data_IF_235365433512
#
_entry.id   IF_235365433512
#
_cell.length_a   1.000
_cell.length_b   1.000
_cell.length_c   1.000
_cell.angle_alpha   90.00
_cell.angle_beta   90.00
_cell.angle_gamma   90.00
#
_symmetry.space_group_name_H-M   'P 1'
#
loop_
_entity.id
_entity.type
_entity.pdbx_description
1 polymer ?
#
# COMPACT_ATOMS: atom_id res chain seq x y z
N UNK A 1 -13.82 3.07 -10.42
CA UNK A 1 -13.22 2.48 -8.31
C UNK A 1 -14.96 3.15 -7.66
N UNK A 2 -15.55 2.62 -6.78
CA UNK A 2 -16.51 3.42 -6.07
C UNK A 2 -15.55 3.98 -5.17
N UNK A 3 -15.45 5.26 -4.85
CA UNK A 3 -14.41 5.86 -3.72
C UNK A 3 -15.02 5.40 -2.32
N UNK A 4 -14.16 4.32 -1.88
CA UNK A 4 -14.71 3.66 -1.13
C UNK A 4 -13.95 4.51 0.09
N UNK A 5 -14.66 5.70 0.82
CA UNK A 5 -13.84 6.31 1.99
C UNK A 5 -12.40 5.26 3.08
N UNK A 6 -11.60 6.48 3.28
CA UNK A 6 -10.79 5.46 4.10
C UNK A 6 -11.29 4.83 5.09
N UNK A 7 -12.11 5.14 5.96
CA UNK A 7 -12.78 5.11 7.32
C UNK A 7 -13.94 3.67 6.74
N UNK A 8 -14.56 4.11 6.02
CA UNK A 8 -15.18 2.70 5.81
C UNK A 8 -14.50 1.48 5.34
N UNK A 9 -13.67 1.58 4.70
CA UNK A 9 -12.31 0.27 4.47
C UNK A 9 -11.72 0.01 5.71
N UNK A 10 -11.27 1.41 6.72
CA UNK A 10 -10.68 0.18 8.17
C UNK A 10 -11.90 -0.14 8.91
N UNK A 11 -13.43 0.25 8.83
CA UNK A 11 -14.09 -0.77 9.65
C UNK A 11 -14.19 -1.86 8.92
N UNK A 12 -14.58 -2.01 7.68
CA UNK A 12 -14.56 -3.36 6.83
C UNK A 12 -13.36 -4.01 7.42
N UNK A 13 -12.20 -3.62 7.16
CA UNK A 13 -10.43 -4.68 7.70
C UNK A 13 -10.61 -4.76 9.06
N UNK A 14 -10.97 -3.77 9.69
CA UNK A 14 -10.88 -4.57 11.58
C UNK A 14 -11.88 -5.30 11.87
N UNK A 15 -13.13 -5.56 11.25
CA UNK A 15 -13.99 -6.27 11.11
C UNK A 15 -13.21 -8.06 10.90
N UNK A 16 -12.55 -7.72 10.01
CA UNK A 16 -11.97 -9.29 9.42
C UNK A 16 -11.06 -9.62 9.74
N UNK A 17 -10.47 -8.51 11.24
CA UNK A 17 -9.19 -9.29 11.81
C UNK A 17 -9.33 -10.91 12.93
N UNK A 18 -8.79 -11.33 12.83
CA UNK A 18 -9.00 -12.98 13.92
C UNK A 18 -9.46 -12.42 15.48
N UNK A 19 -10.43 -13.40 15.50
CA UNK A 19 -11.65 -12.56 16.86
C UNK A 19 -12.75 -11.27 16.33
N UNK A 20 -12.35 -10.90 15.68
CA UNK A 20 -13.00 -9.27 15.00
C UNK A 20 -13.02 -8.49 15.90
N UNK A 21 -13.78 -7.68 16.33
CA UNK A 21 -13.31 -6.29 16.60
C UNK A 21 -12.57 -6.79 18.32
N UNK A 22 -13.05 -7.65 18.79
CA UNK A 22 -12.69 -7.78 19.88
C UNK A 22 -10.83 -8.31 20.10
N UNK A 23 -10.95 -9.38 19.35
CA UNK A 23 -9.79 -9.67 18.93
C UNK A 23 -8.75 -8.29 18.81
N UNK A 24 -9.16 -7.41 17.89
CA UNK A 24 -8.12 -6.19 17.65
C UNK A 24 -8.31 -5.67 18.61
N UNK A 25 -9.43 -5.17 19.66
CA UNK A 25 -9.89 -4.30 20.39
C UNK A 25 -8.05 -5.04 22.00
N UNK A 26 -8.31 -6.25 21.75
CA UNK A 26 -7.06 -6.65 22.54
C UNK A 26 -6.05 -7.05 22.37
N UNK A 27 -5.77 -7.15 21.23
CA UNK A 27 -4.28 -6.44 20.64
C UNK A 27 -3.57 -5.20 20.49
N UNK A 28 -4.30 -4.69 20.38
CA UNK A 28 -4.13 -2.78 20.43
C UNK A 28 -3.77 -2.87 21.69
N UNK A 29 -4.82 -3.44 22.87
CA UNK A 29 -4.96 -3.35 24.72
C UNK A 29 -2.80 -4.02 25.09
N UNK A 30 -2.71 -5.03 24.15
CA UNK A 30 -1.37 -5.32 24.24
C UNK A 30 -0.35 -4.59 23.63
N UNK A 31 -0.75 -4.03 22.22
CA UNK A 31 0.43 -3.07 21.44
C UNK A 31 0.69 -1.57 22.57
N UNK A 32 -0.13 -1.19 23.26
CA UNK A 32 -0.40 -0.14 23.70
C UNK A 32 -0.09 0.29 25.03
N UNK A 33 0.35 -0.63 25.85
CA UNK A 33 -0.01 -1.22 27.42
C UNK A 33 -1.00 -0.35 28.13
N UNK A 34 -2.25 -0.20 27.24
CA UNK A 34 -3.57 0.51 27.52
C UNK A 34 -4.81 -0.33 27.48
N UNK A 35 -5.93 -0.14 28.15
CA UNK A 35 -6.90 -0.91 28.03
C UNK A 35 -8.09 -0.42 27.03
N UNK A 36 -7.81 -1.02 26.09
CA UNK A 36 -8.78 -0.65 24.83
C UNK A 36 -10.50 -1.24 25.56
N UNK A 37 -10.73 -0.67 25.20
CA UNK A 37 -12.18 -1.24 24.94
C UNK A 37 -13.37 -1.57 24.08
N UNK A 38 -13.63 -2.47 23.54
CA UNK A 38 -14.39 -3.27 22.74
C UNK A 38 -15.41 -1.99 21.84
N UNK A 39 -16.52 -1.15 23.06
CA UNK A 39 -17.52 -0.92 22.62
C UNK A 39 -16.82 0.51 22.39
N UNK A 40 -15.61 0.88 22.60
CA UNK A 40 -15.26 2.34 22.63
C UNK A 40 -14.62 2.39 20.70
N UNK A 41 -14.00 1.30 20.82
CA UNK A 41 -13.63 0.35 19.70
C UNK A 41 -14.43 0.78 18.58
N UNK A 42 -15.09 -0.04 18.65
CA UNK A 42 -16.53 0.33 17.53
C UNK A 42 -16.69 1.56 17.42
N UNK A 43 -17.32 2.30 18.48
CA UNK A 43 -18.06 3.23 18.30
C UNK A 43 -16.93 4.31 17.02
N UNK A 44 -16.04 4.27 17.79
CA UNK A 44 -14.57 4.97 16.85
C UNK A 44 -14.62 4.90 15.20
N UNK A 45 -14.74 3.12 15.08
CA UNK A 45 -14.85 3.08 13.97
C UNK A 45 -15.82 2.70 12.74
N UNK A 46 -16.78 3.19 13.45
CA UNK A 46 -18.34 2.97 12.62
C UNK A 46 -18.49 3.99 12.47
N UNK A 47 -18.99 3.88 10.80
CA UNK A 47 -19.53 4.93 10.02
C UNK A 47 -20.53 5.84 10.68
N UNK A 48 -20.68 7.25 10.42
CA UNK A 48 -21.44 8.06 11.16
C UNK A 48 -21.73 7.91 12.60
N UNK A 49 -20.36 7.71 13.41
CA UNK A 49 -20.27 8.13 14.92
C UNK A 49 -19.57 9.10 14.43
N UNK A 50 -19.99 10.82 14.96
CA UNK A 50 -19.23 11.97 14.90
C UNK A 50 -18.29 11.96 16.50
N UNK A 51 -18.59 11.38 16.92
CA UNK A 51 -18.14 11.85 18.64
C UNK A 51 -16.94 11.46 18.92
N UNK A 52 -16.79 10.14 18.28
CA UNK A 52 -15.74 9.61 18.60
C UNK A 52 -14.58 9.10 17.26
N UNK A 53 -13.45 9.61 17.51
CA UNK A 53 -12.88 9.51 16.30
C UNK A 53 -11.38 8.56 16.48
N UNK A 54 -11.08 7.21 15.15
CA UNK A 54 -9.77 6.97 15.20
C UNK A 54 -8.72 8.47 15.37
N UNK A 55 -7.52 7.91 16.07
CA UNK A 55 -6.27 9.04 15.76
C UNK A 55 -5.66 8.28 14.37
N UNK A 56 -4.65 9.61 13.95
CA UNK A 56 -3.82 8.80 12.71
C UNK A 56 -2.67 7.60 13.35
N UNK A 57 -2.02 7.49 14.25
CA UNK A 57 -1.31 6.40 15.42
C UNK A 57 -2.37 5.01 15.44
N UNK A 58 -3.62 5.24 16.10
CA UNK A 58 -4.64 4.82 16.15
C UNK A 58 -4.88 3.50 14.76
N UNK A 59 -4.75 4.62 13.46
CA UNK A 59 -4.94 3.77 12.42
C UNK A 59 -4.10 2.92 11.57
N UNK A 60 -2.70 3.73 11.69
CA UNK A 60 -1.05 3.40 11.55
C UNK A 60 -1.49 2.02 12.72
N UNK A 61 -1.34 1.43 13.70
CA UNK A 61 -1.44 0.60 14.67
C UNK A 61 -2.25 -0.62 14.11
N UNK A 62 -3.65 -0.25 13.59
CA UNK A 62 -4.72 -1.05 13.23
C UNK A 62 -4.27 -1.41 12.03
N UNK A 63 -3.08 -1.02 10.90
CA UNK A 63 -3.19 -1.56 9.78
C UNK A 63 -2.00 -2.43 10.21
N UNK A 64 -1.07 -2.22 10.71
CA UNK A 64 0.00 -2.90 11.41
C UNK A 64 -0.40 -4.43 11.69
N UNK A 65 -1.28 -4.25 12.68
CA UNK A 65 -1.88 -5.39 13.36
C UNK A 65 -2.45 -6.65 12.28
N UNK A 66 -3.11 -5.62 11.27
CA UNK A 66 -3.60 -6.80 10.69
C UNK A 66 -2.97 -6.99 9.43
N UNK A 67 -1.87 -6.54 8.79
CA UNK A 67 -0.65 -7.21 8.41
C UNK A 67 0.00 -8.07 8.89
N UNK A 68 0.37 -7.92 10.56
CA UNK A 68 0.97 -8.90 11.42
C UNK A 68 0.09 -10.38 11.01
N UNK A 69 -1.38 -10.16 11.29
CA UNK A 69 -2.29 -11.32 11.25
C UNK A 69 -2.78 -11.78 10.01
N UNK A 70 -1.84 -11.62 8.68
CA UNK A 70 -1.95 -11.55 7.10
C UNK A 70 -3.66 -11.64 6.85
N UNK A 71 -4.17 -10.34 7.39
CA UNK A 71 -5.71 -9.98 6.83
C UNK A 71 -5.65 -9.41 5.31
N UNK A 72 -6.11 -10.19 5.03
CA UNK A 72 -6.66 -9.51 3.46
C UNK A 72 -6.83 -7.93 3.26
N UNK A 73 -6.50 -7.64 2.30
CA UNK A 73 -6.34 -5.92 1.98
C UNK A 73 -6.52 -5.60 2.89
N UNK A 74 -4.73 -5.75 4.06
CA UNK A 74 -4.60 -4.76 5.08
C UNK A 74 -4.22 -3.34 4.83
N UNK A 75 -3.64 -3.20 3.53
CA UNK A 75 -3.41 -2.25 3.17
C UNK A 75 -4.26 -1.37 2.40
N UNK A 76 -5.90 -1.69 2.57
CA UNK A 76 -6.99 -0.92 1.52
C UNK A 76 -7.20 0.10 2.24
N UNK A 77 -7.00 0.73 3.38
CA UNK A 77 -7.67 2.11 4.01
C UNK A 77 -6.61 2.85 3.87
N UNK A 78 -5.06 2.28 3.54
CA UNK A 78 -4.03 3.28 3.41
C UNK A 78 -4.56 3.67 1.84
N UNK A 79 -4.72 2.94 1.22
CA UNK A 79 -5.02 3.08 -0.47
C UNK A 79 -6.19 3.73 -0.41
N UNK A 80 -7.21 3.56 -0.08
CA UNK A 80 -8.42 4.76 -0.40
C UNK A 80 -7.46 6.29 0.45
N UNK A 81 -7.20 6.47 1.44
CA UNK A 81 -6.69 7.65 1.60
C UNK A 81 -5.60 7.98 0.64
N UNK A 82 -4.58 7.30 0.29
CA UNK A 82 -3.44 7.92 -1.18
C UNK A 82 -4.89 8.20 -2.27
N UNK A 83 -5.44 7.83 -2.90
CA UNK A 83 -6.74 7.92 -3.71
C UNK A 83 -7.08 9.06 -3.68
N UNK A 84 -8.25 9.29 -2.70
CA UNK A 84 -8.38 10.40 -2.22
C UNK A 84 -7.90 12.06 -2.06
N UNK A 85 -6.57 11.64 -2.42
CA UNK A 85 -5.65 12.76 -2.27
C UNK A 85 -4.84 12.83 -3.92
N UNK A 86 -5.30 11.92 -4.84
CA UNK A 86 -4.89 11.88 -5.93
C UNK A 86 -2.81 11.38 -5.83
N UNK A 87 -2.90 10.83 -4.71
CA UNK A 87 -1.74 9.86 -5.19
C UNK A 87 -2.27 8.25 -4.70
N UNK A 88 -0.81 7.78 -5.60
CA UNK A 88 -0.84 6.35 -5.41
C UNK A 88 -0.11 5.62 -4.78
N UNK A 89 -0.81 4.69 -3.84
CA UNK A 89 0.37 4.03 -2.86
C UNK A 89 0.99 2.82 -3.12
N UNK A 90 2.29 3.07 -3.35
CA UNK A 90 3.23 2.17 -4.13
C UNK A 90 4.12 1.58 -3.12
N UNK A 91 4.05 0.17 -2.94
CA UNK A 91 4.25 -0.85 -2.30
C UNK A 91 5.85 -0.94 -2.71
N UNK A 92 6.80 -0.32 -1.29
CA UNK A 92 8.02 -0.15 -1.27
C UNK A 92 9.11 -1.87 -0.99
N UNK A 93 9.47 -2.00 -2.25
CA UNK A 93 10.06 -3.19 -2.50
C UNK A 93 11.00 -3.65 -2.03
N UNK A 94 11.25 -4.77 -1.10
CA UNK A 94 12.16 -4.98 -0.39
C UNK A 94 13.23 -5.43 -0.80
N UNK A 95 14.85 -4.56 -0.77
CA UNK A 95 15.77 -4.64 -2.29
C UNK A 95 16.54 -6.40 -1.78
N UNK A 96 16.51 -7.58 -3.06
CA UNK A 96 16.97 -8.20 -3.19
C UNK A 96 18.85 -7.86 -2.49
N UNK A 97 19.18 -8.63 -1.58
CA UNK A 97 20.94 -8.00 -1.57
C UNK A 97 21.90 -8.85 -2.00
N UNK A 98 21.27 -9.98 -2.99
CA UNK A 98 22.40 -10.69 -3.88
C UNK A 98 22.47 -10.23 -5.23
N UNK A 99 22.01 -8.95 -5.48
CA UNK A 99 22.08 -8.90 -7.12
C UNK A 99 23.00 -7.60 -7.08
N UNK A 100 24.41 -7.59 -7.57
CA UNK A 100 25.48 -6.63 -7.10
C UNK A 100 25.45 -5.90 -8.20
N UNK A 101 24.87 -5.93 -8.88
CA UNK A 101 24.70 -4.84 -11.08
C UNK A 101 23.86 -4.08 -10.92
N UNK A 102 23.74 -3.13 -10.11
CA UNK A 102 22.19 -1.70 -10.05
C UNK A 102 21.80 -2.18 -11.71
N UNK A 103 22.76 -2.19 -12.66
CA UNK A 103 22.42 -2.31 -14.36
C UNK A 103 21.70 -2.46 -15.03
N UNK A 104 21.35 -3.96 -14.06
CA UNK A 104 20.51 -4.99 -14.65
C UNK A 104 18.60 -4.40 -14.45
N UNK A 105 18.89 -3.64 -13.29
CA UNK A 105 17.96 -3.57 -12.95
C UNK A 105 16.68 -2.09 -13.71
N UNK A 106 17.80 -1.05 -14.47
CA UNK A 106 17.67 -0.34 -14.79
C UNK A 106 17.02 -0.69 -16.13
N UNK A 107 17.85 -1.80 -16.85
CA UNK A 107 17.00 -2.76 -17.83
C UNK A 107 15.66 -3.13 -17.77
N UNK A 108 15.13 -3.43 -16.30
CA UNK A 108 14.11 -4.19 -16.47
C UNK A 108 13.36 -3.37 -15.99
N UNK A 109 13.43 -2.02 -15.75
CA UNK A 109 12.51 -0.86 -15.29
C UNK A 109 12.01 -0.04 -16.40
N UNK A 110 13.70 -0.25 -17.86
CA UNK A 110 13.39 0.69 -19.02
C UNK A 110 12.33 -0.40 -19.75
N UNK A 111 12.40 -1.69 -19.88
CA UNK A 111 11.46 -2.77 -20.55
C UNK A 111 9.92 -2.38 -19.79
N UNK A 112 9.70 -2.09 -18.31
CA UNK A 112 8.57 -1.75 -17.67
C UNK A 112 7.93 -0.46 -18.35
N UNK A 113 8.58 0.32 -18.77
CA UNK A 113 8.49 1.46 -19.04
C UNK A 113 7.95 1.69 -20.52
N UNK A 114 8.46 0.65 -21.45
CA UNK A 114 8.37 0.42 -23.04
C UNK A 114 7.07 -0.36 -23.06
N UNK A 115 6.35 -1.63 -22.46
CA UNK A 115 5.41 -1.75 -22.02
C UNK A 115 4.30 -0.88 -21.89
N UNK A 116 4.81 0.10 -20.96
CA UNK A 116 3.34 0.71 -20.55
C UNK A 116 3.00 1.64 -21.53
N UNK A 117 4.36 2.24 -22.20
CA UNK A 117 4.17 3.06 -23.26
C UNK A 117 3.54 2.27 -24.78
N UNK A 118 3.62 1.46 -25.00
CA UNK A 118 3.51 0.58 -25.82
C UNK A 118 1.83 -0.17 -25.72
N UNK A 119 1.39 0.13 -24.64
CA UNK A 119 0.01 -0.67 -23.93
C UNK A 119 -1.24 1.01 -24.11
N UNK A 120 -0.80 1.91 -23.80
CA UNK A 120 -1.05 3.74 -24.16
C UNK A 120 -1.17 3.97 -25.41
N UNK A 121 0.04 3.32 -26.10
CA UNK A 121 -0.38 3.59 -27.40
C UNK A 121 -1.06 2.63 -28.34
N UNK A 122 -1.27 2.01 -28.12
CA UNK A 122 -2.43 1.28 -28.62
C UNK A 122 -3.90 1.15 -28.35
N UNK A 123 -4.02 1.37 -27.09
CA UNK A 123 -5.40 2.02 -26.60
C UNK A 123 -5.45 3.81 -26.75
N UNK A 124 -5.01 4.18 -27.80
CA UNK A 124 -4.84 5.59 -27.94
C UNK A 124 -5.06 5.68 -29.86
N UNK A 125 -5.13 4.16 -30.52
CA UNK A 125 -5.13 3.92 -31.92
C UNK A 125 -6.32 4.77 -32.47
N UNK A 126 -7.51 4.73 -31.92
CA UNK A 126 -8.52 4.95 -32.30
C UNK A 126 -9.18 6.64 -31.42
N UNK A 127 -7.73 7.01 -31.26
CA UNK A 127 -8.32 8.53 -29.71
C UNK A 127 -8.93 8.68 -29.15
N UNK A 128 -10.22 7.39 -28.45
CA UNK A 128 -10.75 7.25 -27.67
C UNK A 128 -10.06 6.23 -26.47
N UNK A 129 -9.70 6.74 -25.65
CA UNK A 129 -9.62 5.43 -24.14
C UNK A 129 -11.07 4.97 -23.42
N UNK A 130 -11.40 3.82 -23.85
CA UNK A 130 -12.55 3.07 -22.84
C UNK A 130 -12.20 3.46 -21.34
N UNK A 131 -13.07 2.93 -20.49
CA UNK A 131 -12.85 2.81 -18.91
C UNK A 131 -11.96 1.58 -18.81
N UNK A 132 -12.34 0.55 -19.57
CA UNK A 132 -11.81 -1.14 -19.44
C UNK A 132 -10.42 -0.61 -20.35
N UNK A 133 -9.90 -0.09 -21.05
CA UNK A 133 -8.50 0.21 -21.41
C UNK A 133 -7.89 0.89 -20.51
N UNK A 134 -8.22 2.25 -19.76
CA UNK A 134 -7.94 3.11 -18.31
C UNK A 134 -7.61 2.16 -17.27
N UNK A 135 -8.30 1.15 -16.84
CA UNK A 135 -8.24 0.47 -16.00
C UNK A 135 -6.47 -0.34 -16.47
N UNK A 136 -6.55 -1.06 -17.46
CA UNK A 136 -4.98 -1.50 -18.17
C UNK A 136 -4.19 -1.13 -17.96
N UNK A 137 -4.44 0.17 -18.24
CA UNK A 137 -3.43 1.56 -18.11
C UNK A 137 -3.11 1.65 -16.96
N UNK A 138 -3.83 1.81 -16.09
CA UNK A 138 -3.62 1.84 -14.68
C UNK A 138 -2.69 0.86 -13.88
N UNK A 139 -2.93 -0.28 -14.52
CA UNK A 139 -2.27 -1.59 -14.03
C UNK A 139 -0.88 -1.67 -14.62
N UNK A 140 -1.11 -0.88 -15.68
CA UNK A 140 0.88 -1.06 -16.13
C UNK A 140 1.38 0.37 -15.67
N UNK A 141 0.72 1.67 -15.14
CA UNK A 141 1.89 2.62 -14.46
C UNK A 141 1.97 2.08 -13.28
N UNK A 142 1.02 1.35 -12.70
CA UNK A 142 1.41 0.76 -11.13
C UNK A 142 2.29 0.01 -11.11
N UNK A 143 2.69 -1.21 -12.05
CA UNK A 143 4.33 -2.07 -12.43
C UNK A 143 5.09 -1.48 -12.52
N UNK A 144 4.92 0.23 -13.67
CA UNK A 144 6.01 0.99 -13.68
C UNK A 144 6.86 1.63 -12.49
N UNK A 145 5.10 1.78 -11.66
CA UNK A 145 5.80 2.62 -10.35
C UNK A 145 6.55 1.62 -9.13
N UNK A 146 5.55 0.53 -9.26
CA UNK A 146 6.95 -0.75 -8.82
C UNK A 146 7.89 -0.91 -8.66
N UNK A 147 8.57 -0.61 -10.33
CA UNK A 147 9.86 -1.27 -10.58
C UNK A 147 10.85 -0.20 -10.42
N UNK A 148 10.34 0.95 -10.55
CA UNK A 148 11.08 2.05 -10.64
C UNK A 148 11.37 2.19 -8.71
N UNK A 149 10.26 1.97 -7.65
CA UNK A 149 10.56 2.13 -6.74
C UNK A 149 11.79 0.77 -6.08
N UNK A 150 11.67 -0.09 -6.81
CA UNK A 150 12.99 -1.76 -6.72
C UNK A 150 13.97 -1.20 -7.20
N UNK A 151 14.26 -0.43 -8.00
CA UNK A 151 15.55 0.12 -8.00
C UNK A 151 16.17 1.33 -7.31
N UNK A 152 15.13 1.92 -6.68
CA UNK A 152 15.36 3.25 -5.52
C UNK A 152 15.73 2.31 -4.46
N UNK A 153 14.89 1.31 -3.89
CA UNK A 153 15.54 0.76 -2.66
C UNK A 153 17.22 0.12 -2.64
N UNK A 154 17.31 -0.83 -3.88
CA UNK A 154 18.36 -1.32 -4.99
C UNK A 154 19.44 -0.44 -4.25
N UNK A 155 19.14 1.02 -4.78
CA UNK A 155 20.66 1.91 -5.04
C UNK A 155 20.95 2.60 -3.31
N UNK A 156 19.81 2.79 -2.75
CA UNK A 156 19.77 2.65 -1.51
C UNK A 156 20.19 2.04 -0.49
N UNK A 157 19.94 0.35 -0.61
CA UNK A 157 20.81 -0.51 0.29
C UNK A 157 22.40 -1.02 -0.30
N UNK A 158 22.79 -0.44 -2.01
CA UNK A 158 24.05 -0.61 -1.95
C UNK A 158 24.95 0.29 -1.14
N UNK A 159 24.41 1.99 -1.63
CA UNK A 159 24.75 2.91 -0.72
C UNK A 159 24.77 2.69 0.83
N UNK A 160 24.29 2.08 1.58
CA UNK A 160 24.76 1.78 2.95
C UNK A 160 25.47 0.43 3.00
N UNK A 161 25.91 -0.42 2.58
CA UNK A 161 26.63 -1.49 2.52
C UNK A 161 28.48 -1.09 2.69
N UNK A 162 29.26 -1.82 2.87
CA UNK A 162 30.71 -0.82 3.55
C UNK A 162 30.85 -0.88 2.28
N UNK A 163 31.65 -0.18 1.79
CA UNK A 163 32.71 -0.14 0.26
C UNK A 163 33.63 -1.26 0.45
N UNK A 164 33.71 -2.66 0.10
CA UNK A 164 34.88 -3.02 -0.05
C UNK A 164 35.93 -2.16 -1.09
N UNK A 165 36.55 -1.82 -0.28
CA UNK A 165 37.74 -1.06 -1.25
C UNK A 165 38.50 -1.91 -2.27
N UNK A 166 38.11 -1.34 -3.33
CA UNK A 166 38.91 -1.97 -4.54
C UNK A 166 40.34 -1.73 -4.41
N UNK A 167 40.59 -2.79 -4.47
CA UNK A 167 42.94 -2.91 -4.28
C UNK A 167 42.92 -2.73 -6.17
#
# INVERSE_FOLDING_TARGET
MSEVDQHEALYGLATRYPGGLAGLAHALSQRTCKRVYLNVLRNKLRPGIDSHHITLEEFSMILELCEEARVPGAHAPLDALCWRHGRVPVELPEADANDPNPAHTVCRVMAKVGDLAATVARAAEDNVITEAELEVIEGEFLKAYVSLATWHAEIRSQAVAPQRRKA
#
